data_IF_858920184013
#
_entry.id   IF_858920184013
#
_cell.length_a   1.000
_cell.length_b   1.000
_cell.length_c   1.000
_cell.angle_alpha   90.00
_cell.angle_beta   90.00
_cell.angle_gamma   90.00
#
_symmetry.space_group_name_H-M   'P 1'
#
loop_
_entity.id
_entity.type
_entity.pdbx_description
1 polymer ?
#
# COMPACT_ATOMS: atom_id res chain seq x y z
N UNK A 1 -7.91 -29.12 -4.23
CA UNK A 1 -6.98 -28.52 -3.65
C UNK A 1 -6.57 -29.74 -2.58
N UNK A 2 -4.81 -29.77 -3.05
CA UNK A 2 -4.27 -30.82 -2.85
C UNK A 2 -3.93 -31.23 -0.67
N UNK A 3 -4.48 -32.02 -0.50
CA UNK A 3 -3.64 -31.93 0.88
C UNK A 3 -2.22 -32.20 1.36
N UNK A 4 -1.66 -30.99 1.58
CA UNK A 4 -0.46 -30.46 2.11
C UNK A 4 -0.08 -31.43 3.57
N UNK A 5 1.16 -31.87 3.42
CA UNK A 5 1.55 -32.41 5.14
C UNK A 5 1.98 -31.13 5.51
N UNK A 6 1.75 -31.15 6.84
CA UNK A 6 2.36 -29.66 7.41
C UNK A 6 3.48 -29.16 6.95
N UNK A 7 4.34 -29.71 6.94
CA UNK A 7 6.08 -29.58 6.71
C UNK A 7 6.01 -28.94 5.00
N UNK A 8 5.13 -29.58 4.32
CA UNK A 8 4.98 -28.78 2.84
C UNK A 8 4.35 -27.68 2.84
N UNK A 9 3.61 -27.52 3.34
CA UNK A 9 2.70 -26.47 4.36
C UNK A 9 3.43 -25.23 4.56
N UNK A 10 4.04 -25.43 5.37
CA UNK A 10 5.04 -24.56 5.97
C UNK A 10 6.00 -23.88 5.16
N UNK A 11 6.65 -24.74 4.44
CA UNK A 11 7.81 -24.69 3.78
C UNK A 11 6.93 -24.00 2.07
N UNK A 12 5.87 -23.95 1.83
CA UNK A 12 5.48 -23.00 0.12
C UNK A 12 5.17 -21.81 1.04
N UNK A 13 4.24 -22.04 1.97
CA UNK A 13 3.88 -20.58 3.08
C UNK A 13 5.35 -19.79 2.97
N UNK A 14 6.18 -20.62 3.33
CA UNK A 14 7.61 -19.46 3.77
C UNK A 14 8.53 -19.26 2.41
N UNK A 15 8.45 -20.30 1.42
CA UNK A 15 8.82 -19.82 0.17
C UNK A 15 8.55 -18.63 -0.44
N UNK A 16 7.05 -18.67 -0.53
CA UNK A 16 6.33 -17.91 -1.08
C UNK A 16 6.23 -16.32 -0.46
N UNK A 17 6.12 -16.39 0.62
CA UNK A 17 6.17 -15.10 1.55
C UNK A 17 7.76 -14.42 1.63
N UNK A 18 8.55 -15.33 1.76
CA UNK A 18 9.87 -15.05 1.14
C UNK A 18 10.12 -14.22 0.05
N UNK A 19 9.88 -14.96 -1.26
CA UNK A 19 9.42 -14.70 -2.72
C UNK A 19 8.86 -13.10 -2.65
N UNK A 20 7.75 -12.81 -1.79
CA UNK A 20 7.18 -11.94 -2.01
C UNK A 20 7.88 -10.62 -1.12
N UNK A 21 8.00 -10.51 -0.27
CA UNK A 21 8.51 -9.92 1.01
C UNK A 21 10.05 -9.27 -0.03
N UNK A 22 10.70 -10.25 -0.61
CA UNK A 22 11.82 -9.59 -1.31
C UNK A 22 11.51 -8.68 -1.93
N UNK A 23 10.78 -8.08 -2.31
CA UNK A 23 9.95 -7.03 -3.57
C UNK A 23 10.04 -5.84 -2.68
N UNK A 24 9.80 -6.17 -1.36
CA UNK A 24 10.36 -4.81 -0.60
C UNK A 24 11.38 -3.90 -0.61
N UNK A 25 12.44 -4.88 -1.11
CA UNK A 25 14.09 -3.98 -1.21
C UNK A 25 13.45 -3.01 -2.25
N UNK A 26 13.28 -3.10 -2.85
CA UNK A 26 12.18 -2.14 -3.69
C UNK A 26 12.03 -0.82 -3.64
N UNK A 27 11.47 -0.78 -2.46
CA UNK A 27 11.03 0.35 -1.92
C UNK A 27 12.11 1.22 -1.83
N UNK A 28 13.40 1.11 -1.65
CA UNK A 28 14.39 2.15 -1.29
C UNK A 28 14.33 3.04 -3.15
N UNK A 29 14.29 2.76 -4.27
CA UNK A 29 13.80 3.13 -5.28
C UNK A 29 12.98 4.06 -5.29
N UNK A 30 11.54 4.38 -4.76
CA UNK A 30 10.77 5.11 -4.89
C UNK A 30 11.01 6.53 -3.79
N UNK A 31 11.38 6.21 -2.72
CA UNK A 31 12.71 7.47 -1.86
C UNK A 31 13.17 8.56 -2.51
N UNK A 32 14.12 7.56 -3.83
CA UNK A 32 15.40 8.03 -4.76
C UNK A 32 14.72 9.15 -5.23
N UNK A 33 13.44 8.57 -6.03
CA UNK A 33 12.57 9.69 -6.92
C UNK A 33 12.31 10.77 -6.66
N UNK A 34 11.82 10.62 -5.09
CA UNK A 34 10.96 11.81 -4.62
C UNK A 34 12.37 12.87 -4.33
N UNK A 35 13.66 12.47 -3.56
CA UNK A 35 14.71 13.20 -2.96
C UNK A 35 15.37 14.18 -3.78
N UNK A 36 15.17 13.43 -5.14
CA UNK A 36 15.61 14.45 -6.73
C UNK A 36 15.01 16.12 -6.34
N UNK A 37 13.62 16.09 -6.09
CA UNK A 37 13.01 17.29 -5.50
C UNK A 37 13.17 18.05 -4.39
N UNK A 38 14.32 17.68 -3.63
CA UNK A 38 14.61 17.85 -2.68
C UNK A 38 14.60 20.03 -2.41
N UNK A 39 15.21 19.96 -3.56
CA UNK A 39 15.51 21.26 -3.55
C UNK A 39 14.25 22.68 -3.83
N UNK A 40 13.05 22.25 -3.88
CA UNK A 40 11.70 22.57 -4.58
C UNK A 40 11.11 22.30 -3.25
N UNK A 41 11.56 21.78 -2.06
CA UNK A 41 10.29 21.90 -0.75
C UNK A 41 9.86 23.08 0.03
N UNK A 42 11.22 23.78 -0.01
CA UNK A 42 11.01 25.30 0.91
C UNK A 42 10.88 26.25 -0.16
N UNK A 43 10.85 26.11 -1.41
CA UNK A 43 9.88 27.42 -2.49
C UNK A 43 8.48 26.33 -2.50
N UNK A 44 8.22 25.42 -2.29
CA UNK A 44 6.98 25.17 -2.75
C UNK A 44 6.47 23.71 -1.34
N UNK A 45 6.08 24.22 -0.76
CA UNK A 45 5.52 23.29 0.55
C UNK A 45 4.75 22.31 -0.10
N UNK A 46 3.50 22.68 -0.78
CA UNK A 46 2.48 21.42 -1.10
C UNK A 46 3.06 20.81 -1.85
N UNK A 47 4.33 20.37 -2.40
CA UNK A 47 5.03 19.12 -2.95
C UNK A 47 5.09 18.22 -1.92
N UNK A 48 5.96 18.27 -0.84
CA UNK A 48 6.18 17.30 0.59
C UNK A 48 4.68 17.42 1.11
N UNK A 49 3.85 18.14 1.52
CA UNK A 49 2.66 18.17 1.86
C UNK A 49 1.63 17.07 1.09
N UNK A 50 1.69 16.63 -0.09
CA UNK A 50 1.41 15.91 -0.62
C UNK A 50 1.97 14.79 -0.76
N UNK A 51 3.04 14.47 -0.79
CA UNK A 51 3.72 13.22 -1.04
C UNK A 51 3.59 12.06 -0.33
N UNK A 52 3.61 12.33 0.96
CA UNK A 52 3.02 11.47 1.95
C UNK A 52 1.17 10.84 1.80
N UNK A 53 0.29 11.55 1.50
CA UNK A 53 -0.73 10.67 1.36
C UNK A 53 -1.32 10.47 -0.44
N UNK A 54 -0.34 10.50 -1.03
CA UNK A 54 -0.19 9.98 -2.56
C UNK A 54 0.47 8.70 -2.30
N UNK A 55 1.22 8.26 -1.25
CA UNK A 55 1.62 7.24 -1.23
C UNK A 55 0.49 6.11 -0.51
N UNK A 56 -0.31 6.47 -0.39
CA UNK A 56 -1.29 5.35 0.70
C UNK A 56 -1.86 4.75 -0.65
N UNK A 57 -2.03 5.25 -2.03
CA UNK A 57 -2.72 4.68 -2.89
C UNK A 57 -2.37 3.39 -3.14
N UNK A 58 -1.05 2.88 -2.89
CA UNK A 58 -0.50 1.29 -2.62
C UNK A 58 -1.73 0.81 -1.92
N UNK A 59 -1.78 1.07 -0.62
CA UNK A 59 -2.43 0.03 0.37
C UNK A 59 -4.00 0.00 0.05
N UNK A 60 -4.14 1.56 -0.89
CA UNK A 60 -6.17 1.72 -0.94
C UNK A 60 -6.27 0.73 -1.93
N UNK A 61 -5.85 1.07 -3.42
CA UNK A 61 -6.64 0.97 -4.07
C UNK A 61 -6.03 -0.11 -4.84
N UNK A 62 -4.58 -0.24 -4.99
CA UNK A 62 -3.69 -1.60 -5.42
C UNK A 62 -4.08 -2.54 -4.15
N UNK A 63 -4.29 -2.33 -2.82
CA UNK A 63 -4.31 -3.13 -2.04
C UNK A 63 -6.21 -3.89 -1.98
N UNK A 64 -7.07 -3.14 -2.36
CA UNK A 64 -8.77 -3.59 -2.56
C UNK A 64 -8.71 -4.39 -3.96
N UNK A 65 -7.89 -3.71 -5.60
CA UNK A 65 -7.86 -4.24 -6.52
C UNK A 65 -7.28 -6.17 -6.06
N UNK A 66 -6.07 -5.98 -5.51
CA UNK A 66 -5.00 -7.46 -5.33
C UNK A 66 -6.01 -8.33 -4.60
N UNK A 67 -6.78 -8.12 -3.01
CA UNK A 67 -7.36 -8.86 -2.20
C UNK A 67 -8.70 -9.31 -3.08
N UNK A 68 -9.20 -8.35 -3.43
CA UNK A 68 -10.57 -8.83 -3.99
C UNK A 68 -10.53 -9.51 -5.38
N UNK A 69 -9.17 -9.44 -6.33
CA UNK A 69 -8.91 -10.21 -7.41
C UNK A 69 -8.58 -11.97 -6.98
N UNK A 70 -7.75 -11.82 -5.88
CA UNK A 70 -7.04 -13.20 -5.19
C UNK A 70 -8.16 -13.90 -4.68
N UNK A 71 -9.90 -13.49 -4.00
CA UNK A 71 -10.37 -14.25 -3.61
C UNK A 71 -11.26 -14.48 -4.64
N UNK A 72 -11.82 -13.47 -5.81
CA UNK A 72 -12.51 -14.26 -7.29
C UNK A 72 -12.16 -15.23 -8.12
N UNK A 73 -10.49 -15.22 -7.43
CA UNK A 73 -10.09 -15.81 -8.53
C UNK A 73 -10.03 -17.67 -8.00
N UNK A 74 -9.72 -17.53 -6.63
CA UNK A 74 -10.18 -18.59 -5.75
C UNK A 74 -11.30 -19.68 -5.57
N UNK A 75 -11.91 -18.14 -5.98
CA UNK A 75 -14.01 -18.63 -5.68
C UNK A 75 -14.21 -18.98 -6.95
N UNK A 76 -13.26 -18.81 -8.07
CA UNK A 76 -14.08 -19.04 -9.38
C UNK A 76 -15.28 -17.65 -10.18
N UNK A 77 -15.07 -17.06 -9.41
CA UNK A 77 -16.20 -15.64 -10.04
C UNK A 77 -15.54 -15.09 -11.47
N UNK A 78 -14.04 -15.17 -11.63
CA UNK A 78 -12.77 -14.87 -12.31
C UNK A 78 -12.18 -15.40 -13.38
N UNK A 79 -12.14 -15.29 -14.79
CA UNK A 79 -11.23 -16.52 -15.18
C UNK A 79 -10.16 -15.89 -15.57
N UNK A 80 -8.81 -16.60 -15.53
CA UNK A 80 -7.43 -16.06 -15.53
C UNK A 80 -7.41 -15.69 -16.90
N UNK A 81 -7.99 -15.07 -17.44
CA UNK A 81 -7.78 -14.20 -18.86
C UNK A 81 -8.02 -13.11 -18.71
N UNK A 82 -7.07 -12.14 -19.38
CA UNK A 82 -6.94 -10.53 -19.68
C UNK A 82 -8.51 -10.06 -20.70
N UNK A 83 -8.98 -11.16 -21.91
CA UNK A 83 -9.77 -10.72 -22.54
C UNK A 83 -11.04 -11.72 -22.24
N UNK A 84 -12.09 -11.36 -22.38
CA UNK A 84 -13.92 -12.69 -22.17
C UNK A 84 -13.76 -13.07 -20.82
N UNK A 85 -13.46 -12.07 -19.89
CA UNK A 85 -13.44 -12.17 -18.53
C UNK A 85 -15.22 -11.85 -18.16
N UNK A 86 -15.05 -12.25 -16.78
CA UNK A 86 -16.81 -12.00 -16.11
C UNK A 86 -17.36 -10.59 -16.17
N UNK A 87 -18.29 -10.19 -16.50
CA UNK A 87 -19.15 -8.99 -16.02
C UNK A 87 -18.60 -8.36 -14.53
N UNK A 88 -18.26 -9.44 -13.91
CA UNK A 88 -17.62 -8.72 -12.14
C UNK A 88 -16.34 -8.28 -11.92
N UNK A 89 -15.52 -9.39 -13.09
CA UNK A 89 -14.17 -8.67 -13.22
C UNK A 89 -14.26 -7.45 -13.95
N UNK A 90 -14.83 -7.09 -15.23
CA UNK A 90 -14.81 -5.45 -15.24
C UNK A 90 -15.43 -4.99 -14.42
N UNK A 91 -16.36 -5.54 -13.81
CA UNK A 91 -17.21 -4.22 -12.57
C UNK A 91 -15.87 -3.77 -11.62
N UNK A 92 -15.48 -4.82 -11.50
CA UNK A 92 -14.13 -4.32 -10.34
C UNK A 92 -13.36 -3.42 -10.74
N UNK A 93 -12.76 -3.94 -12.02
CA UNK A 93 -12.13 -2.73 -12.95
C UNK A 93 -12.48 -1.45 -12.92
N UNK A 94 -13.78 -1.22 -12.83
CA UNK A 94 -14.58 0.41 -13.11
C UNK A 94 -14.72 0.99 -11.77
N UNK A 95 -14.69 -0.33 -10.85
CA UNK A 95 -15.21 0.55 -9.21
C UNK A 95 -13.39 0.40 -8.56
N UNK A 96 -12.59 0.05 -9.24
CA UNK A 96 -11.14 0.29 -8.73
C UNK A 96 -10.72 2.07 -9.76
N UNK A 97 -11.26 2.13 -10.59
CA UNK A 97 -11.23 3.65 -11.49
C UNK A 97 -12.05 4.63 -10.96
N UNK A 98 -13.08 3.93 -10.31
CA UNK A 98 -13.98 5.20 -9.22
C UNK A 98 -13.70 5.67 -8.29
N UNK A 99 -13.25 4.79 -7.52
CA UNK A 99 -12.26 4.78 -5.96
C UNK A 99 -11.08 5.43 -6.37
N UNK A 100 -10.29 4.99 -7.16
CA UNK A 100 -9.01 6.25 -7.41
C UNK A 100 -9.43 7.57 -7.46
N UNK A 101 -10.74 7.99 -8.51
CA UNK A 101 -10.76 9.43 -8.04
C UNK A 101 -11.34 9.81 -6.98
N UNK A 102 -12.47 8.84 -6.31
CA UNK A 102 -13.12 9.43 -4.77
C UNK A 102 -11.61 9.84 -3.87
N UNK A 103 -10.47 8.81 -3.92
CA UNK A 103 -9.55 8.47 -3.20
C UNK A 103 -8.57 9.90 -3.36
N UNK A 104 -8.42 10.02 -4.77
CA UNK A 104 -7.53 11.46 -4.95
C UNK A 104 -8.00 12.88 -4.55
N UNK A 105 -9.41 12.87 -4.55
CA UNK A 105 -10.00 13.97 -4.05
C UNK A 105 -9.96 14.12 -2.99
N UNK A 106 -10.21 13.00 -2.25
CA UNK A 106 -9.94 13.34 -0.90
C UNK A 106 -8.83 13.29 0.06
N UNK A 107 -8.01 12.73 -0.50
CA UNK A 107 -6.86 13.16 -0.05
C UNK A 107 -6.28 14.26 -0.02
N UNK A 108 -6.52 15.09 -1.71
CA UNK A 108 -6.40 16.36 -1.53
C UNK A 108 -6.98 17.41 -0.94
N UNK A 109 -8.14 17.18 -0.42
CA UNK A 109 -9.13 18.18 0.53
C UNK A 109 -8.34 17.70 1.79
N UNK A 110 -8.31 16.43 2.46
CA UNK A 110 -7.85 16.63 3.67
C UNK A 110 -6.10 17.05 3.88
N UNK A 111 -5.49 16.73 3.00
CA UNK A 111 -3.90 16.94 2.91
C UNK A 111 -3.98 19.24 2.73
N UNK A 112 -4.91 19.34 1.60
CA UNK A 112 -5.19 20.84 1.72
C UNK A 112 -5.64 21.58 3.30
N UNK A 113 -6.54 21.01 4.07
CA UNK A 113 -7.24 21.14 5.01
C UNK A 113 -6.34 21.57 6.23
N UNK A 114 -6.00 20.12 6.63
CA UNK A 114 -4.29 20.08 7.40
C UNK A 114 -3.39 20.97 7.22
N UNK A 115 -3.04 21.41 6.32
CA UNK A 115 -1.81 22.52 5.87
C UNK A 115 -1.96 23.71 5.67
N UNK A 116 -3.65 24.05 5.49
CA UNK A 116 -3.95 25.25 5.47
C UNK A 116 -4.10 26.40 6.90
N UNK A 117 -3.93 25.61 8.14
CA UNK A 117 -3.77 26.40 9.63
C UNK A 117 -2.71 26.53 9.52
N UNK A 118 -1.91 25.20 9.05
CA UNK A 118 -0.49 24.86 9.63
C UNK A 118 0.57 26.05 9.18
N UNK A 119 0.09 27.20 8.18
CA UNK A 119 1.02 27.81 7.17
C UNK A 119 1.53 27.70 6.35
N UNK A 120 1.63 26.38 6.19
CA UNK A 120 2.05 25.32 4.70
C UNK A 120 1.49 25.10 3.11
N UNK A 121 0.23 25.59 3.43
CA UNK A 121 -1.04 26.09 2.24
C UNK A 121 -1.57 27.38 2.14
N UNK A 122 -1.79 27.93 0.88
CA UNK A 122 -2.64 29.23 0.81
C UNK A 122 -3.94 28.87 0.28
N UNK A 123 -4.58 29.75 0.23
CA UNK A 123 -6.02 29.58 -0.85
C UNK A 123 -5.92 29.39 -1.94
N UNK A 124 -4.56 29.93 -2.95
CA UNK A 124 -4.26 29.80 -4.27
C UNK A 124 -3.78 28.44 -4.79
N UNK A 125 -3.48 28.20 -3.46
CA UNK A 125 -2.75 26.60 -3.81
C UNK A 125 -3.91 25.70 -3.83
N UNK A 126 -5.03 25.51 -3.69
CA UNK A 126 -6.38 24.61 -3.57
C UNK A 126 -5.93 24.23 -4.94
N UNK A 127 -6.07 24.63 -5.90
CA UNK A 127 -5.89 23.75 -7.11
C UNK A 127 -4.46 22.64 -7.98
N UNK A 128 -3.43 22.89 -7.04
CA UNK A 128 -2.50 22.26 -6.65
C UNK A 128 -3.12 20.85 -6.24
N UNK A 129 -4.06 21.01 -4.75
CA UNK A 129 -3.84 20.36 -4.37
C UNK A 129 -4.83 19.03 -4.71
N UNK A 130 -5.95 19.87 -5.70
CA UNK A 130 -7.13 18.78 -6.41
C UNK A 130 -6.47 17.97 -7.73
N UNK A 131 -5.89 19.08 -8.25
CA UNK A 131 -5.04 18.44 -9.83
C UNK A 131 -4.09 17.29 -9.65
N UNK A 132 -3.13 17.99 -8.61
CA UNK A 132 -1.36 16.74 -8.90
C UNK A 132 -1.89 15.29 -8.56
N UNK A 133 -3.26 15.39 -7.12
CA UNK A 133 -2.80 13.72 -6.70
C UNK A 133 -4.03 13.16 -7.47
N UNK A 134 -4.87 13.87 -8.14
CA UNK A 134 -6.17 13.46 -9.35
C UNK A 134 -5.02 12.88 -10.75
N UNK A 135 -4.46 13.67 -10.82
CA UNK A 135 -3.19 13.16 -12.04
C UNK A 135 -1.90 12.00 -12.47
N UNK A 136 -1.47 12.02 -11.02
CA UNK A 136 -0.50 11.35 -10.60
C UNK A 136 -1.45 9.91 -10.32
N UNK A 137 -2.32 10.19 -9.30
CA UNK A 137 -2.87 8.31 -8.91
C UNK A 137 -3.69 7.88 -10.08
N UNK A 138 -4.54 8.62 -10.92
CA UNK A 138 -5.03 8.30 -12.25
C UNK A 138 -4.44 7.59 -12.94
N UNK A 139 -2.84 8.19 -13.42
CA UNK A 139 -2.05 7.56 -13.96
C UNK A 139 -1.29 6.51 -13.77
N UNK A 140 -0.98 6.54 -12.63
CA UNK A 140 -0.12 5.77 -11.37
C UNK A 140 -1.45 4.08 -11.54
N UNK A 141 -2.57 4.41 -11.43
CA UNK A 141 -3.73 3.10 -11.11
C UNK A 141 -3.85 2.71 -12.69
N UNK A 142 -3.96 3.56 -13.70
CA UNK A 142 -3.56 2.99 -15.06
C UNK A 142 -3.11 1.95 -15.74
N UNK A 143 -1.24 1.99 -15.24
CA UNK A 143 -0.26 1.80 -15.13
C UNK A 143 -0.04 0.29 -13.95
N UNK A 144 -0.61 0.50 -12.89
CA UNK A 144 -0.44 -0.59 -11.83
C UNK A 144 -1.64 -1.56 -12.37
N UNK A 145 -2.84 -1.11 -12.97
CA UNK A 145 -3.76 -2.26 -12.53
C UNK A 145 -3.61 -3.46 -13.78
N UNK A 146 -2.82 -3.45 -14.76
CA UNK A 146 -2.87 -3.88 -15.59
C UNK A 146 -1.24 -5.21 -14.99
N UNK A 147 -0.42 -4.82 -13.80
CA UNK A 147 0.41 -5.15 -13.44
C UNK A 147 -0.12 -5.84 -12.10
N UNK A 148 -1.13 -5.17 -12.20
CA UNK A 148 -1.87 -6.23 -10.67
C UNK A 148 -2.60 -7.25 -11.04
N UNK A 149 -3.06 -7.56 -12.17
CA UNK A 149 -3.94 -8.58 -12.91
C UNK A 149 -2.78 -9.46 -13.55
N UNK A 150 -1.47 -8.85 -13.83
CA UNK A 150 -0.66 -9.95 -14.52
C UNK A 150 0.33 -11.01 -13.24
N UNK A 151 0.12 -10.14 -12.03
CA UNK A 151 0.71 -11.03 -10.64
C UNK A 151 -0.26 -11.75 -10.15
N UNK A 152 -1.44 -11.35 -10.40
CA UNK A 152 -2.29 -12.40 -9.57
C UNK A 152 -2.57 -13.56 -11.19
N UNK A 153 -2.39 -13.16 -12.15
CA UNK A 153 -2.91 -14.35 -13.16
C UNK A 153 -1.79 -15.01 -13.32
N UNK A 154 -0.62 -14.74 -13.16
CA UNK A 154 0.70 -15.57 -13.29
C UNK A 154 0.82 -16.11 -12.09
N UNK A 155 1.02 -15.93 -10.99
CA UNK A 155 1.09 -16.70 -9.74
C UNK A 155 0.17 -17.73 -9.58
N UNK A 156 -1.01 -17.69 -10.27
CA UNK A 156 -2.08 -18.43 -10.30
C UNK A 156 -1.81 -19.44 -10.86
N UNK A 157 -1.35 -19.10 -12.13
CA UNK A 157 -1.09 -20.24 -13.75
C UNK A 157 0.41 -20.94 -12.77
N UNK A 158 0.94 -20.35 -12.27
CA UNK A 158 2.61 -20.98 -11.50
C UNK A 158 2.27 -21.74 -10.18
N UNK A 159 1.13 -21.81 -10.06
CA UNK A 159 0.60 -22.55 -8.68
C UNK A 159 1.19 -21.96 -7.47
N UNK A 160 1.55 -20.83 -6.94
CA UNK A 160 1.68 -20.00 -6.23
C UNK A 160 0.16 -19.27 -5.85
N UNK A 161 0.14 -18.96 -4.37
CA UNK A 161 -1.19 -18.71 -3.80
C UNK A 161 -0.92 -16.71 -4.38
N UNK A 162 -1.75 -16.33 -5.08
CA UNK A 162 -2.06 -14.67 -5.13
C UNK A 162 -2.47 -14.26 -4.04
N UNK A 163 -2.89 -14.44 -2.78
CA UNK A 163 -3.35 -13.52 -1.71
C UNK A 163 -1.83 -13.57 -0.56
N UNK A 164 -1.01 -14.22 -0.99
CA UNK A 164 0.77 -14.33 -1.06
C UNK A 164 1.59 -13.46 -1.36
N UNK A 165 1.73 -13.41 -3.03
CA UNK A 165 2.46 -12.65 -4.11
C UNK A 165 1.91 -11.45 -4.05
N UNK A 166 0.66 -11.21 -4.69
CA UNK A 166 -0.03 -9.95 -5.40
C UNK A 166 0.02 -8.82 -4.95
N UNK A 167 -0.31 -8.63 -3.73
CA UNK A 167 -0.01 -7.09 -2.99
C UNK A 167 1.09 -6.91 -2.18
N UNK A 168 2.44 -7.46 -1.90
CA UNK A 168 3.15 -7.20 -1.68
C UNK A 168 4.71 -6.92 -2.80
N UNK A 169 4.36 -7.72 -4.11
CA UNK A 169 4.70 -7.02 -5.65
C UNK A 169 4.23 -6.01 -5.99
N UNK A 170 2.92 -5.69 -6.04
CA UNK A 170 2.31 -5.03 -6.50
C UNK A 170 2.60 -3.38 -5.68
N UNK A 171 2.41 -2.89 -4.73
CA UNK A 171 2.54 -2.21 -3.62
C UNK A 171 3.90 -1.51 -3.46
N UNK A 172 4.93 -2.21 -4.17
CA UNK A 172 6.43 -1.89 -4.31
C UNK A 172 6.68 -1.26 -5.28
N UNK A 173 5.89 -1.68 -6.49
CA UNK A 173 5.91 -1.37 -8.08
C UNK A 173 4.89 0.03 -8.12
N UNK A 174 3.79 -0.43 -7.03
CA UNK A 174 2.72 1.12 -7.33
C UNK A 174 3.89 2.26 -6.11
N UNK A 175 4.64 1.87 -5.15
CA UNK A 175 5.32 3.29 -4.56
C UNK A 175 6.21 4.19 -5.96
N UNK A 176 6.70 2.95 -6.57
CA UNK A 176 7.79 3.37 -7.77
C UNK A 176 6.92 4.48 -8.72
N UNK A 177 5.56 3.58 -9.26
CA UNK A 177 5.09 4.04 -10.21
C UNK A 177 4.25 5.32 -9.62
N UNK A 178 3.96 5.63 -8.35
CA UNK A 178 3.15 6.24 -7.86
C UNK A 178 4.35 7.95 -7.67
N UNK A 179 5.62 7.06 -7.14
CA UNK A 179 6.25 8.57 -7.15
C UNK A 179 6.75 8.93 -8.58
N UNK A 180 7.04 8.38 -9.40
CA UNK A 180 7.70 8.71 -10.96
C UNK A 180 6.02 9.16 -11.46
N UNK A 181 5.03 9.30 -11.45
CA UNK A 181 3.89 9.94 -12.06
C UNK A 181 3.68 11.15 -11.32
N UNK A 182 3.89 11.30 -9.88
CA UNK A 182 3.66 12.43 -9.20
C UNK A 182 4.98 13.37 -9.38
N UNK A 183 6.17 12.91 -9.75
CA UNK A 183 7.12 13.75 -10.09
C UNK A 183 6.92 14.07 -11.65
N UNK A 184 6.58 13.79 -12.25
CA UNK A 184 6.43 14.03 -13.97
C UNK A 184 5.52 14.82 -13.66
N UNK A 185 4.01 15.10 -13.11
CA UNK A 185 2.78 15.66 -12.75
C UNK A 185 3.84 17.23 -12.19
N UNK A 186 4.35 17.48 -10.98
CA UNK A 186 4.78 18.18 -10.61
C UNK A 186 6.23 19.08 -11.82
N UNK A 187 6.74 18.73 -12.71
CA UNK A 187 7.25 18.75 -13.07
C UNK A 187 6.78 19.36 -14.49
N UNK A 188 5.25 18.93 -15.48
CA UNK A 188 4.72 19.41 -15.94
C UNK A 188 3.57 20.94 -15.08
N UNK A 189 3.75 20.68 -14.56
CA UNK A 189 2.84 21.84 -13.33
C UNK A 189 3.61 22.95 -13.54
N UNK A 190 4.42 22.96 -12.86
CA UNK A 190 5.57 23.88 -12.77
C UNK A 190 6.13 24.40 -14.14
N UNK A 191 6.54 24.00 -15.13
CA UNK A 191 7.14 24.16 -16.49
C UNK A 191 6.04 25.16 -17.15
N UNK A 192 4.87 24.50 -17.41
CA UNK A 192 3.58 25.30 -17.80
C UNK A 192 2.43 25.95 -17.22
N UNK A 193 2.67 26.37 -16.51
CA UNK A 193 1.81 27.10 -15.45
C UNK A 193 1.30 28.52 -16.25
N UNK A 194 0.01 28.81 -16.19
CA UNK A 194 -1.19 28.40 -15.51
C UNK A 194 -1.71 26.73 -16.24
N UNK A 195 -1.23 27.15 -17.69
CA UNK A 195 -2.19 26.12 -18.86
C UNK A 195 -1.81 24.56 -18.27
N UNK A 196 -1.11 24.03 -17.74
CA UNK A 196 -0.27 22.72 -16.96
C UNK A 196 -2.07 22.25 -16.18
N UNK A 197 -2.08 23.10 -15.35
CA UNK A 197 -4.07 22.49 -14.59
C UNK A 197 -5.38 22.44 -15.24
N UNK A 198 -4.98 23.37 -16.28
CA UNK A 198 -6.53 22.89 -17.47
C UNK A 198 -6.22 21.78 -18.16
N UNK A 199 -4.97 21.72 -18.46
CA UNK A 199 -4.32 20.47 -19.30
C UNK A 199 -4.72 19.00 -18.92
N UNK A 200 -3.90 19.21 -17.49
CA UNK A 200 -4.51 17.78 -16.50
C UNK A 200 -5.62 17.88 -16.40
N UNK A 201 -6.21 18.59 -15.31
CA UNK A 201 -7.72 18.84 -15.49
C UNK A 201 -9.10 18.29 -16.41
N UNK A 202 -8.13 18.29 -17.74
CA UNK A 202 -9.76 18.44 -18.65
C UNK A 202 -9.56 17.06 -18.84
N UNK A 203 -8.41 16.42 -19.27
CA UNK A 203 -8.82 14.71 -19.46
C UNK A 203 -8.78 14.11 -18.19
N UNK A 204 -8.55 14.15 -16.75
CA UNK A 204 -9.07 13.49 -15.82
C UNK A 204 -10.97 13.59 -15.32
N UNK A 205 -11.46 15.04 -15.43
CA UNK A 205 -12.41 15.37 -15.60
C UNK A 205 -13.32 14.78 -17.06
N UNK A 206 -12.85 14.57 -18.25
CA UNK A 206 -13.55 13.63 -19.03
C UNK A 206 -13.39 11.99 -18.82
N UNK A 207 -12.56 11.68 -18.50
CA UNK A 207 -12.63 10.34 -17.89
C UNK A 207 -13.27 10.03 -16.54
N UNK A 208 -13.75 11.09 -15.56
CA UNK A 208 -14.39 11.03 -14.65
C UNK A 208 -16.13 10.97 -15.34
N UNK A 209 -16.13 11.92 -16.28
CA UNK A 209 -17.98 12.04 -17.13
C UNK A 209 -18.08 10.60 -17.53
N UNK A 210 -16.68 9.55 -18.34
CA UNK A 210 -17.07 8.31 -18.98
C UNK A 210 -17.34 7.22 -17.99
N UNK A 211 -17.03 7.36 -16.83
CA UNK A 211 -16.87 6.75 -15.29
C UNK A 211 -18.22 6.92 -14.51
N UNK A 212 -18.54 7.94 -14.25
CA UNK A 212 -19.92 8.37 -14.34
C UNK A 212 -21.26 7.68 -14.81
N UNK A 213 -21.04 8.08 -16.24
CA UNK A 213 -22.15 7.54 -17.24
C UNK A 213 -22.24 6.07 -16.64
N UNK A 214 -21.32 5.14 -17.38
CA UNK A 214 -20.88 3.81 -16.88
C UNK A 214 -21.79 2.93 -15.46
N UNK A 215 -21.39 3.81 -14.56
CA UNK A 215 -21.60 4.16 -12.88
C UNK A 215 -22.71 3.61 -12.95
N UNK A 216 -24.24 4.53 -13.49
CA UNK A 216 -25.12 4.07 -13.83
C UNK A 216 -26.12 2.70 -14.09
N UNK A 217 -25.13 1.73 -14.70
CA UNK A 217 -25.37 0.68 -14.97
C UNK A 217 -24.68 -0.22 -14.03
N UNK A 218 -23.51 -0.44 -13.97
CA UNK A 218 -22.35 -0.75 -13.01
C UNK A 218 -23.20 -0.89 -11.39
N UNK A 219 -23.87 0.04 -11.05
CA UNK A 219 -24.65 -0.49 -9.81
C UNK A 219 -25.46 -1.37 -9.54
N UNK A 220 -25.65 -2.16 -10.79
CA UNK A 220 -26.86 -2.75 -10.35
C UNK A 220 -25.92 -4.33 -10.40
N UNK A 221 -24.19 -4.42 -10.96
CA UNK A 221 -23.80 -5.53 -10.38
C UNK A 221 -23.18 -5.54 -8.98
N UNK A 222 -23.35 -5.92 -7.98
CA UNK A 222 -23.08 -6.57 -6.90
C UNK A 222 -21.67 -5.94 -6.38
N UNK A 223 -20.69 -6.68 -7.21
CA UNK A 223 -19.33 -6.06 -7.02
C UNK A 223 -19.40 -5.29 -6.99
N UNK A 224 -19.50 -3.79 -7.93
CA UNK A 224 -19.32 -2.60 -8.01
C UNK A 224 -19.81 -1.93 -6.65
N UNK A 225 -21.10 -2.35 -6.55
CA UNK A 225 -21.86 -1.28 -5.71
C UNK A 225 -20.85 -1.86 -4.15
N UNK A 226 -20.30 -2.85 -3.96
CA UNK A 226 -20.37 -3.18 -2.73
C UNK A 226 -19.00 -2.51 -2.72
N UNK A 227 -18.22 -2.58 -3.69
CA UNK A 227 -17.13 -2.16 -3.38
C UNK A 227 -16.56 -0.86 -3.15
N UNK A 228 -17.77 -0.13 -3.68
CA UNK A 228 -17.54 1.54 -3.60
C UNK A 228 -18.36 1.76 -2.20
N UNK A 229 -19.36 1.29 -2.11
CA UNK A 229 -20.26 1.32 -0.87
C UNK A 229 -19.24 0.77 0.52
N UNK A 230 -18.27 0.27 0.44
CA UNK A 230 -17.56 -0.21 1.72
C UNK A 230 -16.50 0.11 1.32
N UNK A 231 -15.56 -0.01 0.64
CA UNK A 231 -13.84 0.38 0.51
C UNK A 231 -13.96 1.92 0.18
N UNK A 232 -15.02 3.06 -0.55
CA UNK A 232 -14.85 4.22 -0.34
C UNK A 232 -14.80 5.22 1.16
N UNK A 233 -15.70 5.02 2.32
CA UNK A 233 -15.20 5.57 3.37
C UNK A 233 -13.82 4.84 3.79
N UNK A 234 -13.65 3.69 3.57
CA UNK A 234 -12.20 2.90 4.17
C UNK A 234 -10.82 3.34 3.52
N UNK A 235 -11.09 3.98 2.22
CA UNK A 235 -10.32 4.58 1.43
C UNK A 235 -9.86 6.10 2.02
N UNK A 236 -10.98 6.69 2.29
CA UNK A 236 -11.08 8.02 3.18
C UNK A 236 -10.41 8.25 4.03
N UNK A 237 -10.97 7.06 5.03
CA UNK A 237 -10.26 7.01 6.38
C UNK A 237 -8.70 6.72 6.13
N UNK A 238 -7.93 6.05 5.28
CA UNK A 238 -6.92 5.77 5.24
C UNK A 238 -6.04 6.69 4.69
N UNK A 239 -6.42 7.23 3.71
CA UNK A 239 -5.95 8.49 3.13
C UNK A 239 -5.80 9.68 3.73
N UNK A 240 -6.89 9.60 5.06
CA UNK A 240 -6.57 10.85 6.06
C UNK A 240 -5.40 10.29 7.04
N UNK A 241 -5.13 9.21 7.31
CA UNK A 241 -4.08 8.36 7.75
C UNK A 241 -3.17 8.65 7.43
N UNK A 242 -2.92 8.86 6.21
CA UNK A 242 -1.59 9.01 5.60
C UNK A 242 -1.12 10.29 5.88
N UNK A 243 -2.02 11.64 6.02
CA UNK A 243 -1.62 12.94 6.34
C UNK A 243 -1.30 12.36 7.49
N UNK A 244 -2.13 12.32 8.83
CA UNK A 244 -1.50 11.94 9.51
C UNK A 244 -0.33 11.45 10.05
N UNK A 245 0.47 10.39 8.93
CA UNK A 245 1.75 9.38 8.83
C UNK A 245 2.75 10.37 8.52
N UNK A 246 2.41 11.37 7.60
CA UNK A 246 3.13 12.51 6.71
C UNK A 246 3.44 13.67 8.33
N UNK A 247 2.81 13.96 8.68
CA UNK A 247 2.69 14.97 10.16
C UNK A 247 3.46 14.48 11.24
N UNK A 248 2.96 13.14 11.09
CA UNK A 248 4.61 12.48 12.65
C UNK A 248 5.74 12.38 12.06
N UNK A 249 5.89 11.73 10.67
CA UNK A 249 7.35 11.73 10.05
C UNK A 249 8.11 13.30 10.12
N UNK A 250 7.22 13.98 9.68
CA UNK A 250 7.81 15.71 9.86
C UNK A 250 7.91 15.85 10.96
N UNK A 251 7.26 15.78 11.79
CA UNK A 251 7.23 15.91 13.60
C UNK A 251 9.10 15.32 14.07
N UNK A 252 9.32 14.37 13.11
CA UNK A 252 10.67 13.50 13.62
C UNK A 252 11.98 14.21 12.34
N UNK A 253 11.76 14.99 11.90
CA UNK A 253 12.43 15.06 10.59
C UNK A 253 14.33 15.93 10.78
N UNK A 254 14.09 15.94 11.93
CA UNK A 254 15.61 16.88 12.54
C UNK A 254 16.40 15.40 12.90
N UNK A 255 15.60 14.66 13.30
CA UNK A 255 16.18 13.36 13.89
C UNK A 255 16.65 12.21 12.87
N UNK A 256 16.11 12.36 11.86
CA UNK A 256 15.72 11.83 10.50
C UNK A 256 17.49 12.10 9.83
N UNK A 257 17.22 13.56 9.27
CA UNK A 257 18.36 14.48 9.21
C UNK A 257 19.46 14.38 9.91
N UNK A 258 19.85 13.40 10.82
CA UNK A 258 20.70 13.10 11.73
C UNK A 258 20.82 11.85 11.66
N UNK A 259 20.29 10.84 10.76
CA UNK A 259 20.47 9.52 10.75
C UNK A 259 19.86 9.18 9.11
N UNK A 260 20.74 9.30 8.11
CA UNK A 260 20.31 8.98 7.14
C UNK A 260 20.11 7.70 6.82
N UNK A 261 20.80 6.60 7.48
CA UNK A 261 20.54 5.23 7.69
C UNK A 261 19.28 5.11 7.95
N UNK A 262 18.83 5.49 8.80
CA UNK A 262 16.96 4.99 8.56
C UNK A 262 16.62 5.51 7.27
N UNK A 263 16.39 6.57 6.99
CA UNK A 263 15.54 7.19 5.92
C UNK A 263 16.03 5.83 4.91
N UNK A 264 17.03 5.48 4.41
CA UNK A 264 17.45 4.55 3.76
C UNK A 264 16.47 3.48 3.53
N UNK A 265 16.36 2.42 4.77
CA UNK A 265 15.37 1.67 5.34
C UNK A 265 14.18 2.06 5.75
N UNK A 266 13.70 2.64 5.55
CA UNK A 266 12.04 3.07 5.94
C UNK A 266 11.19 2.62 5.08
N UNK A 267 11.34 2.86 3.75
CA UNK A 267 10.32 2.46 3.13
C UNK A 267 10.23 0.80 2.93
N UNK A 268 11.85 0.50 2.79
CA UNK A 268 11.19 -1.01 2.93
C UNK A 268 10.74 -1.53 4.00
N UNK A 269 10.90 -1.20 5.26
CA UNK A 269 10.29 -1.86 6.42
C UNK A 269 8.89 -1.74 6.29
N UNK A 270 8.33 -0.72 5.99
CA UNK A 270 6.61 -0.16 5.89
C UNK A 270 5.83 -0.81 4.70
N UNK A 271 6.49 -0.84 3.36
CA UNK A 271 6.14 -2.26 2.59
C UNK A 271 6.45 -3.41 3.28
N UNK A 272 6.97 -4.12 3.88
CA UNK A 272 7.12 -5.34 4.13
C UNK A 272 6.60 -5.39 5.51
N UNK A 273 5.59 -4.85 6.22
CA UNK A 273 4.99 -4.25 7.58
C UNK A 273 3.28 -4.55 6.73
N UNK A 274 3.32 -3.86 5.75
CA UNK A 274 2.16 -3.82 5.15
C UNK A 274 2.02 -5.04 4.44
N UNK A 275 2.76 -5.64 3.79
CA UNK A 275 2.76 -6.93 3.10
C UNK A 275 2.37 -8.11 3.59
N UNK A 276 3.10 -7.85 4.90
CA UNK A 276 2.95 -9.29 5.95
C UNK A 276 1.98 -8.91 6.11
N UNK A 277 1.11 -8.21 6.62
CA UNK A 277 -0.59 -7.81 6.80
C UNK A 277 -1.34 -7.89 5.84
N UNK A 278 -1.01 -8.01 4.75
CA UNK A 278 -1.91 -7.96 3.41
C UNK A 278 -1.90 -9.55 3.55
N UNK A 279 -0.90 -10.37 3.54
CA UNK A 279 -0.96 -11.93 3.00
C UNK A 279 -1.44 -12.94 4.08
N UNK A 280 -1.10 -12.34 5.33
CA UNK A 280 -2.31 -12.63 6.06
C UNK A 280 -3.88 -12.67 6.61
N UNK A 281 -3.72 -11.30 5.70
CA UNK A 281 -5.14 -10.66 5.54
C UNK A 281 -6.10 -11.38 4.47
N UNK A 282 -5.85 -11.46 3.13
CA UNK A 282 -5.84 -12.04 1.73
C UNK A 282 -6.22 -13.82 1.70
N UNK A 283 -4.76 -14.19 2.74
CA UNK A 283 -5.47 -15.60 3.46
C UNK A 283 -6.26 -15.92 4.01
N UNK A 284 -6.82 -14.68 4.89
CA UNK A 284 -8.07 -14.55 6.08
C UNK A 284 -8.95 -15.19 5.13
N UNK A 285 -9.44 -13.76 4.34
CA UNK A 285 -10.39 -13.49 3.64
C UNK A 285 -11.31 -14.86 2.66
N UNK A 286 -10.41 -15.15 2.12
CA UNK A 286 -10.31 -16.42 1.22
C UNK A 286 -10.81 -17.27 1.75
N UNK A 287 -10.44 -17.67 2.81
CA UNK A 287 -10.84 -18.56 3.80
C UNK A 287 -12.14 -18.79 4.39
N UNK A 288 -12.22 -17.33 4.53
CA UNK A 288 -13.64 -17.12 5.32
C UNK A 288 -14.81 -17.48 3.83
N UNK A 289 -14.27 -16.76 2.42
CA UNK A 289 -15.12 -16.57 1.35
C UNK A 289 -15.23 -18.06 1.10
N UNK A 290 -14.24 -19.45 1.42
CA UNK A 290 -14.32 -20.50 0.92
C UNK A 290 -15.08 -21.22 1.77
N UNK A 291 -15.67 -21.08 3.03
CA UNK A 291 -16.12 -21.42 4.36
C UNK A 291 -14.59 -22.80 5.09
N UNK A 292 -13.68 -22.18 5.09
CA UNK A 292 -12.93 -23.36 5.40
C UNK A 292 -12.32 -22.71 7.22
N UNK A 293 -12.77 -21.61 7.40
CA UNK A 293 -12.20 -21.00 8.65
C UNK A 293 -13.80 -20.63 9.20
N UNK A 294 -14.22 -20.68 10.59
CA UNK A 294 -15.66 -19.96 10.88
C UNK A 294 -15.20 -18.79 11.01
N UNK A 295 -15.87 -17.75 10.86
CA UNK A 295 -15.76 -16.27 11.16
C UNK A 295 -15.71 -15.48 12.93
N UNK A 296 -15.14 -16.13 13.41
CA UNK A 296 -14.36 -16.66 14.91
C UNK A 296 -13.43 -15.54 15.23
N UNK A 297 -13.00 -15.16 16.31
CA UNK A 297 -11.68 -14.44 16.65
C UNK A 297 -11.02 -15.78 16.92
N UNK A 298 -11.42 -16.60 17.54
CA UNK A 298 -10.80 -17.88 18.08
C UNK A 298 -10.32 -18.87 17.02
N UNK A 299 -10.51 -18.51 15.92
CA UNK A 299 -10.28 -19.69 15.10
C UNK A 299 -9.03 -19.07 14.34
N UNK A 300 -8.38 -17.70 14.93
CA UNK A 300 -7.04 -17.71 14.59
C UNK A 300 -5.46 -18.83 14.81
N UNK A 301 -6.35 -20.10 15.45
CA UNK A 301 -5.61 -21.12 15.57
C UNK A 301 -5.54 -21.85 14.32
N UNK A 302 -6.25 -21.88 13.92
CA UNK A 302 -6.64 -22.59 12.34
C UNK A 302 -5.56 -22.33 11.27
N UNK A 303 -5.25 -21.20 11.35
CA UNK A 303 -3.91 -20.30 10.54
C UNK A 303 -2.78 -19.82 10.92
N UNK A 304 -2.61 -20.07 12.57
CA UNK A 304 -1.03 -19.93 13.59
C UNK A 304 0.14 -20.66 12.35
N UNK A 305 -0.45 -22.20 11.65
CA UNK A 305 0.92 -22.65 11.09
C UNK A 305 1.46 -21.59 9.61
N UNK A 306 0.21 -21.24 9.19
CA UNK A 306 0.76 -19.98 8.19
C UNK A 306 1.21 -18.89 8.43
N UNK A 307 0.84 -17.92 9.19
CA UNK A 307 1.34 -17.03 9.96
C UNK A 307 2.84 -17.46 10.72
N UNK A 308 3.35 -18.20 11.02
CA UNK A 308 4.54 -18.53 11.79
C UNK A 308 5.43 -19.05 10.96
N UNK A 309 4.97 -19.08 9.48
CA UNK A 309 5.39 -19.64 8.02
C UNK A 309 5.86 -18.31 7.56
N UNK A 310 5.07 -17.16 7.94
CA UNK A 310 5.14 -16.03 6.79
C UNK A 310 6.12 -15.28 8.01
N UNK A 311 5.80 -15.41 9.33
CA UNK A 311 7.32 -14.71 10.40
C UNK A 311 8.61 -15.00 10.21
N UNK A 312 8.10 -16.35 10.11
CA UNK A 312 10.14 -16.94 10.12
C UNK A 312 10.21 -16.36 8.87
N UNK A 313 9.75 -16.23 7.45
CA UNK A 313 9.98 -15.69 6.09
C UNK A 313 10.60 -14.17 6.22
N UNK A 314 9.55 -13.25 6.92
CA UNK A 314 9.48 -11.72 7.76
C UNK A 314 10.76 -11.79 8.34
N UNK A 315 11.07 -12.69 9.08
CA UNK A 315 12.32 -12.12 9.90
C UNK A 315 13.68 -12.21 9.11
N UNK A 316 13.77 -13.50 8.13
CA UNK A 316 14.88 -13.49 7.41
C UNK A 316 15.01 -12.43 6.41
N UNK A 317 14.25 -12.16 5.94
CA UNK A 317 13.85 -10.98 4.73
C UNK A 317 14.22 -9.75 5.40
N UNK A 318 14.17 -9.29 6.89
CA UNK A 318 14.17 -8.43 7.79
C UNK A 318 16.25 -8.07 8.19
N UNK A 319 16.83 -9.66 8.17
CA UNK A 319 18.50 -9.22 8.00
C UNK A 319 18.70 -8.81 6.67
N UNK A 320 18.18 -9.43 5.99
CA UNK A 320 18.23 -9.08 3.99
C UNK A 320 18.03 -7.90 4.21
N UNK A 321 17.50 -7.44 4.76
CA UNK A 321 16.65 -5.35 4.61
C UNK A 321 18.10 -4.85 5.30
N UNK A 322 18.40 -5.48 6.32
CA UNK A 322 19.59 -4.71 7.57
C UNK A 322 20.88 -4.89 6.59
N UNK A 323 21.17 -5.85 6.24
CA UNK A 323 21.86 -6.23 5.26
C UNK A 323 22.42 -5.36 4.30
N UNK A 324 21.46 -5.09 2.95
CA UNK A 324 20.87 -4.60 1.93
C UNK A 324 21.45 -2.88 2.15
N UNK A 325 20.63 -2.17 3.01
CA UNK A 325 20.33 -0.84 3.78
C UNK A 325 22.12 -0.83 4.21
N UNK A 326 22.73 -1.64 4.92
CA UNK A 326 24.04 -1.60 5.13
C UNK A 326 24.71 -1.36 3.82
N UNK A 327 24.99 -2.37 3.13
CA UNK A 327 26.03 -2.45 1.77
C UNK A 327 25.49 -0.61 0.95
N UNK A 328 24.33 -0.22 0.77
CA UNK A 328 23.83 1.20 0.32
C UNK A 328 24.55 2.46 0.89
N UNK A 329 24.27 2.07 2.47
CA UNK A 329 24.69 3.14 3.01
C UNK A 329 26.69 3.17 3.14
N UNK A 330 27.15 1.88 3.09
CA UNK A 330 28.40 2.06 3.05
C UNK A 330 29.13 2.67 1.53
N UNK A 331 28.35 1.91 0.31
CA UNK A 331 28.44 2.61 -0.96
C UNK A 331 28.76 4.30 -0.93
N UNK A 332 27.55 4.63 -0.26
CA UNK A 332 27.41 6.22 -0.15
C UNK A 332 28.02 7.07 0.59
N UNK A 333 28.83 6.31 1.05
CA UNK A 333 29.68 6.76 2.51
C UNK A 333 29.31 7.28 3.58
N UNK A 334 27.73 6.83 3.76
CA UNK A 334 27.31 6.59 4.97
C UNK A 334 27.85 6.21 6.55
N UNK A 335 28.51 6.64 7.04
CA UNK A 335 29.09 5.62 8.26
C UNK A 335 27.96 5.10 9.19
N UNK A 336 27.79 4.01 9.49
CA UNK A 336 26.23 3.06 10.18
C UNK A 336 27.45 2.00 11.08
N UNK A 337 26.55 1.98 11.78
CA UNK A 337 26.89 0.11 12.37
C UNK A 337 26.08 -0.41 11.75
N UNK A 338 26.44 -1.42 11.36
CA UNK A 338 25.43 -3.03 10.68
C UNK A 338 24.62 -3.33 11.66
N UNK A 339 25.07 -3.59 13.02
CA UNK A 339 24.20 -4.27 14.41
C UNK A 339 22.61 -3.34 14.36
N UNK A 340 23.11 -2.35 14.16
CA UNK A 340 22.14 -0.83 14.60
C UNK A 340 20.69 -1.50 13.61
N UNK A 341 21.34 -1.49 12.51
CA UNK A 341 20.28 -1.06 11.13
C UNK A 341 19.73 -3.13 10.94
N UNK A 342 20.28 -3.89 11.47
CA UNK A 342 20.03 -5.24 11.39
C UNK A 342 18.72 -5.67 12.68
N UNK A 343 19.11 -4.56 14.10
CA UNK A 343 18.20 -4.59 15.47
C UNK A 343 16.97 -3.32 14.84
N UNK A 344 17.08 -2.96 14.54
CA UNK A 344 15.60 -2.21 14.13
C UNK A 344 15.22 -2.98 12.81
N UNK A 345 15.66 -3.44 11.98
CA UNK A 345 15.08 -4.15 11.42
C UNK A 345 14.21 -5.28 11.44
N UNK A 346 14.80 -6.29 13.04
CA UNK A 346 14.44 -6.90 13.34
C UNK A 346 13.29 -7.14 13.83
N UNK A 347 13.55 -6.16 14.70
CA UNK A 347 12.40 -5.56 15.79
C UNK A 347 11.47 -4.97 15.01
N UNK A 348 11.40 -3.95 14.12
CA UNK A 348 10.20 -3.87 13.24
C UNK A 348 9.45 -5.41 12.72
N UNK A 349 10.18 -6.18 12.25
CA UNK A 349 9.86 -7.50 12.19
C UNK A 349 9.31 -8.36 12.47
N UNK A 350 9.46 -8.40 13.70
CA UNK A 350 8.92 -9.25 14.96
C UNK A 350 7.95 -8.73 15.62
N UNK A 351 7.70 -7.31 16.01
CA UNK A 351 6.84 -6.30 16.76
C UNK A 351 5.62 -6.08 16.12
N UNK A 352 6.58 -5.64 14.88
CA UNK A 352 5.41 -5.31 13.82
C UNK A 352 4.27 -6.15 13.25
N UNK A 353 5.19 -6.94 12.74
CA UNK A 353 4.29 -8.14 12.14
C UNK A 353 3.80 -9.09 12.91
N UNK A 354 3.85 -9.04 13.95
CA UNK A 354 2.65 -10.14 15.36
C UNK A 354 1.31 -9.19 15.16
N UNK A 355 1.93 -7.58 15.38
CA UNK A 355 0.92 -6.82 15.57
C UNK A 355 -0.14 -6.47 14.87
N UNK A 356 0.39 -6.31 13.55
CA UNK A 356 -0.49 -6.61 12.21
C UNK A 356 -1.06 -7.44 11.71
N UNK A 357 -0.95 -8.97 12.03
CA UNK A 357 -1.17 -10.17 11.84
C UNK A 357 -2.56 -10.47 12.60
N UNK A 358 -2.38 -9.78 13.90
CA UNK A 358 -3.72 -9.93 14.80
C UNK A 358 -4.96 -9.18 14.60
N UNK A 359 -4.13 -7.75 13.96
CA UNK A 359 -4.88 -6.58 13.32
C UNK A 359 -5.90 -6.99 12.39
N UNK A 360 -4.97 -7.68 11.20
CA UNK A 360 -5.42 -7.68 9.67
C UNK A 360 -6.76 -9.07 10.06
N UNK A 361 -6.35 -10.15 11.10
CA UNK A 361 -7.46 -11.35 11.14
C UNK A 361 -8.47 -10.50 11.87
N UNK A 362 -8.28 -9.60 12.46
CA UNK A 362 -9.54 -9.17 13.15
C UNK A 362 -10.46 -8.86 12.31
N UNK A 363 -10.19 -7.68 11.67
CA UNK A 363 -10.48 -6.96 10.47
C UNK A 363 -11.74 -7.94 9.40
N UNK A 364 -10.74 -8.78 9.05
CA UNK A 364 -11.46 -9.55 7.88
C UNK A 364 -12.86 -10.36 8.76
N UNK A 365 -12.23 -11.04 9.72
CA UNK A 365 -13.38 -11.39 10.91
C UNK A 365 -14.91 -11.20 10.88
N UNK A 366 -14.49 -8.89 11.40
CA UNK A 366 -15.36 -8.29 11.28
C UNK A 366 -15.88 -8.17 10.54
N UNK A 367 -15.67 -7.60 8.99
CA UNK A 367 -16.06 -7.35 8.22
C UNK A 367 -17.02 -8.59 7.46
N UNK A 368 -16.67 -9.78 7.24
CA UNK A 368 -17.48 -10.68 6.92
C UNK A 368 -18.29 -10.78 8.25
N UNK A 369 -18.29 -11.09 9.47
CA UNK A 369 -19.51 -10.92 10.02
C UNK A 369 -20.54 -10.19 9.73
N UNK A 370 -20.19 -8.95 9.66
CA UNK A 370 -21.07 -8.25 9.30
C UNK A 370 -21.98 -7.83 7.80
N UNK A 371 -21.38 -9.17 7.00
CA UNK A 371 -22.07 -9.19 5.60
C UNK A 371 -21.28 -8.41 4.53
N UNK A 372 -20.01 -7.56 4.91
CA UNK A 372 -19.82 -7.28 4.56
C UNK A 372 -18.64 -7.69 3.59
N UNK A 373 -18.27 -7.05 2.44
CA UNK A 373 -16.86 -8.05 1.46
C UNK A 373 -15.41 -7.47 2.70
N UNK A 374 -14.97 -8.65 3.18
CA UNK A 374 -13.61 -8.41 3.98
C UNK A 374 -12.40 -7.89 3.30
N UNK A 375 -12.33 -7.85 1.91
CA UNK A 375 -11.03 -6.99 0.87
C UNK A 375 -11.80 -6.04 0.62
N UNK A 376 -12.93 -5.21 0.98
CA UNK A 376 -12.62 -3.94 0.48
C UNK A 376 -11.84 -3.10 2.06
N UNK A 377 -11.63 -4.11 3.20
CA UNK A 377 -11.31 -3.29 4.29
C UNK A 377 -9.75 -3.55 4.67
N UNK A 378 -9.78 -5.02 4.86
CA UNK A 378 -8.06 -5.56 5.38
C UNK A 378 -7.36 -5.13 4.74
N UNK A 379 -6.67 -4.91 3.48
CA UNK A 379 -5.58 -4.61 3.18
C UNK A 379 -5.37 -2.70 3.24
N UNK A 380 -6.29 -2.09 2.76
CA UNK A 380 -6.45 -0.21 2.75
C UNK A 380 -6.04 -0.20 4.76
N UNK A 381 -6.91 -0.38 5.48
CA UNK A 381 -6.79 -0.72 6.87
C UNK A 381 -5.20 -0.65 7.68
N UNK A 382 -5.19 -2.11 6.66
CA UNK A 382 -3.58 -2.38 7.33
C UNK A 382 -2.29 -1.78 6.95
N UNK A 383 -2.62 -1.45 5.66
CA UNK A 383 -1.27 -0.66 5.37
C UNK A 383 -0.98 0.46 5.76
N UNK A 384 -2.31 1.10 6.02
CA UNK A 384 -2.28 2.41 7.07
C UNK A 384 -1.78 2.36 8.07
N UNK A 385 -2.13 1.46 8.56
CA UNK A 385 -1.76 1.17 10.04
C UNK A 385 -0.22 0.68 10.24
N UNK A 386 -0.16 -0.19 9.08
CA UNK A 386 1.59 -0.59 9.01
C UNK A 386 2.28 0.83 8.92
N UNK A 387 1.94 1.49 8.18
CA UNK A 387 2.90 2.81 7.89
C UNK A 387 2.62 3.35 9.26
N UNK A 388 1.62 3.87 9.76
CA UNK A 388 1.98 4.67 11.19
C UNK A 388 2.60 3.84 12.34
N UNK A 389 1.90 2.75 12.46
CA UNK A 389 2.64 1.79 13.51
C UNK A 389 4.03 1.31 13.29
N UNK A 390 4.55 1.06 12.08
CA UNK A 390 5.93 0.88 11.44
C UNK A 390 6.61 2.50 11.91
N UNK A 391 6.23 3.55 11.45
CA UNK A 391 6.86 4.47 11.97
C UNK A 391 7.02 5.00 12.93
N UNK A 392 6.01 4.41 14.33
CA UNK A 392 6.73 4.74 15.62
C UNK A 392 7.31 3.73 16.16
N UNK A 393 7.45 2.26 15.74
CA UNK A 393 8.67 1.98 15.83
C UNK A 393 9.88 1.99 15.61
N UNK A 394 10.13 2.64 14.32
CA UNK A 394 11.48 3.24 13.71
C UNK A 394 11.77 4.53 14.61
N UNK A 395 11.12 5.11 15.35
CA UNK A 395 11.46 6.60 16.34
C UNK A 395 11.18 5.51 17.80
N UNK A 396 10.83 4.86 18.24
CA UNK A 396 10.86 4.23 19.12
C UNK A 396 11.97 3.48 19.18
N UNK A 397 12.66 3.20 18.28
CA UNK A 397 14.18 2.16 18.24
C UNK A 397 15.06 3.41 18.23
N UNK A 398 15.03 4.17 17.75
CA UNK A 398 15.76 5.73 17.26
C UNK A 398 16.18 6.11 18.92
N UNK A 399 14.95 6.72 19.61
CA UNK A 399 14.98 7.03 21.02
C UNK A 399 15.57 6.72 21.70
N UNK A 400 15.47 5.24 21.89
CA UNK A 400 15.88 4.14 23.31
C UNK A 400 17.25 3.89 22.64
N UNK A 401 17.50 3.37 21.80
CA UNK A 401 18.54 2.78 21.19
C UNK A 401 19.96 3.70 20.53
N UNK A 402 19.14 4.48 20.13
CA UNK A 402 20.76 5.24 19.14
C UNK A 402 20.96 6.86 20.03
N UNK A 403 20.11 7.47 20.82
CA UNK A 403 20.28 8.46 21.74
C UNK A 403 20.98 7.78 23.23
N UNK A 404 20.99 5.96 23.39
CA UNK A 404 21.77 5.46 24.83
C UNK A 404 23.43 5.21 23.80
N UNK A 405 23.57 5.38 22.97
CA UNK A 405 24.74 5.35 21.98
C UNK A 405 25.46 6.97 21.45
#
# INVERSE_FOLDING_TARGET
MRLYTKRQRFWRTFTQSAIALAFSIGGMFSGRIISSFSHLFIALPWIIALYPSILTLRGDISGVLSGKLGTMIHTGQVNVSFTKNTPDFYALLRAIFMLTFIDSIGMGIFTFVVNLPAGHASARDLPYFIVAPLASCLLATMISMPITISTAFLSFKKGLDPDIIVYPVVATISDILVAACYAVTVHLTLAYYPASIIAIASPSLALFLILLYFSRHDFKLRVYASTLKEASPTILLTSFGGVIDGVILASFKYVLEARPEIIVVYPVLLNALGGFGSMVGSSTTTRLALGLIPPNLSSFKDITLDVASMQFASLMLHIVFGLSSYALCAATGIPVKLLSLISLCLLVGLLGSMAISALSFAIGVFAYKKGWDPDNFVIPLVSSVADIFGTVLIVLFIDVVLKST
#
